data_IF_155414782239
#
_entry.id   IF_155414782239
#
_cell.length_a   1.000
_cell.length_b   1.000
_cell.length_c   1.000
_cell.angle_alpha   90.00
_cell.angle_beta   90.00
_cell.angle_gamma   90.00
#
_symmetry.space_group_name_H-M   'P 1'
#
loop_
_entity.id
_entity.type
_entity.pdbx_description
1 polymer ?
#
# COMPACT_ATOMS: atom_id res chain seq x y z
N UNK A 1 -21.73 26.46 12.05
CA UNK A 1 -21.30 26.40 11.97
C UNK A 1 -20.69 26.38 11.97
N UNK A 2 -21.19 26.17 12.24
CA UNK A 2 -19.97 25.94 12.52
C UNK A 2 -19.66 25.54 12.34
N UNK A 3 -19.80 26.41 12.64
CA UNK A 3 -19.32 26.32 12.86
C UNK A 3 -18.61 26.46 12.32
N UNK A 4 -18.46 26.97 11.94
CA UNK A 4 -17.75 26.68 12.31
C UNK A 4 -17.18 26.77 12.23
N UNK A 5 -16.94 27.04 12.98
CA UNK A 5 -16.54 26.80 12.79
C UNK A 5 -15.97 26.71 13.24
N UNK A 6 -15.95 26.56 13.84
CA UNK A 6 -15.31 25.90 14.41
C UNK A 6 -15.30 25.46 14.19
N UNK A 7 -15.22 25.34 14.22
CA UNK A 7 -14.64 24.76 14.53
C UNK A 7 -14.21 24.90 13.00
N UNK A 8 -14.48 25.70 13.91
CA UNK A 8 -13.96 25.10 13.37
C UNK A 8 -13.50 24.86 13.25
N UNK A 9 -13.36 24.63 13.44
CA UNK A 9 -12.88 24.32 14.24
C UNK A 9 -12.41 23.64 14.07
N UNK A 10 -12.42 23.43 14.75
CA UNK A 10 -12.12 22.69 14.47
C UNK A 10 -12.43 22.43 14.40
N UNK A 11 -12.14 22.52 14.45
CA UNK A 11 -12.76 22.40 13.98
C UNK A 11 -12.44 22.81 13.73
N UNK A 12 -11.49 23.01 13.40
CA UNK A 12 -11.23 22.68 12.21
C UNK A 12 -10.99 21.07 12.04
N UNK A 13 -11.66 20.51 11.36
CA UNK A 13 -11.56 18.97 11.54
C UNK A 13 -10.40 18.43 10.66
N UNK A 14 -10.17 17.68 10.99
CA UNK A 14 -8.31 17.24 10.10
C UNK A 14 -9.24 16.64 8.67
N UNK A 15 -10.39 16.11 8.81
CA UNK A 15 -11.01 15.50 6.79
C UNK A 15 -10.52 16.81 6.06
N UNK A 16 -10.73 18.21 6.50
CA UNK A 16 -10.95 19.56 5.48
C UNK A 16 -9.30 19.41 5.04
N UNK A 17 -8.14 19.09 5.96
CA UNK A 17 -7.17 19.18 5.15
C UNK A 17 -6.51 18.14 4.48
N UNK A 18 -7.22 16.37 4.43
CA UNK A 18 -7.14 15.48 3.70
C UNK A 18 -7.44 16.22 1.83
N UNK A 19 -6.13 15.70 0.71
CA UNK A 19 -6.33 15.56 -0.25
C UNK A 19 -6.77 14.43 -0.77
N UNK A 20 -7.47 14.09 -1.39
CA UNK A 20 -8.36 13.01 -2.33
C UNK A 20 -8.04 12.88 -3.57
N UNK A 21 -7.36 11.49 -3.99
CA UNK A 21 -6.76 11.19 -5.32
C UNK A 21 -7.42 9.78 -5.54
N UNK A 22 -7.13 9.48 -7.20
CA UNK A 22 -7.22 8.17 -7.57
C UNK A 22 -6.42 7.44 -7.49
N UNK A 23 -5.77 6.45 -7.42
CA UNK A 23 -4.61 5.94 -7.42
C UNK A 23 -4.66 4.68 -8.94
N UNK A 24 -4.06 3.61 -8.60
CA UNK A 24 -3.62 2.61 -9.77
C UNK A 24 -4.44 1.17 -8.56
N UNK A 25 -4.85 0.55 -8.91
CA UNK A 25 -5.38 -0.50 -8.05
C UNK A 25 -4.06 -1.06 -7.87
N UNK A 26 -3.41 -1.41 -8.25
CA UNK A 26 -1.84 -2.42 -8.07
C UNK A 26 -1.03 -1.70 -7.36
N UNK A 27 -1.25 0.19 -7.20
CA UNK A 27 -0.79 1.30 -6.41
C UNK A 27 -1.05 0.72 -5.06
N UNK A 28 -2.51 0.56 -4.65
CA UNK A 28 -2.91 -0.04 -3.69
C UNK A 28 -2.55 -0.99 -2.40
N UNK A 29 -2.59 -1.97 -3.92
CA UNK A 29 -2.53 -3.46 -3.13
C UNK A 29 -0.70 -3.37 -3.09
N UNK A 30 0.10 -2.74 -3.75
CA UNK A 30 1.58 -2.49 -3.06
C UNK A 30 1.15 -2.37 -2.00
N UNK A 31 0.70 -1.34 -1.80
CA UNK A 31 0.72 -0.35 -0.22
C UNK A 31 0.19 -1.76 0.85
N UNK A 32 -0.97 -2.07 0.61
CA UNK A 32 -1.31 -3.33 1.50
C UNK A 32 -0.02 -4.13 1.68
N UNK A 33 0.49 -4.86 0.72
CA UNK A 33 1.65 -5.93 0.54
C UNK A 33 2.83 -5.07 1.39
N UNK A 34 3.01 -3.77 1.46
CA UNK A 34 3.99 -3.66 2.06
C UNK A 34 3.84 -3.44 3.92
N UNK A 35 2.26 -3.61 4.26
CA UNK A 35 1.44 -3.45 5.63
C UNK A 35 1.73 -4.47 5.96
N UNK A 36 1.51 -6.07 5.24
CA UNK A 36 1.90 -7.32 5.42
C UNK A 36 2.80 -7.43 6.15
N UNK A 37 4.41 -7.36 5.10
CA UNK A 37 5.42 -7.63 5.33
C UNK A 37 6.21 -6.70 6.87
N UNK A 38 5.51 -5.87 6.23
CA UNK A 38 5.49 -4.87 8.47
C UNK A 38 4.83 -5.70 9.47
N UNK A 39 3.92 -6.51 9.55
CA UNK A 39 3.39 -7.23 10.33
C UNK A 39 4.19 -8.00 10.29
N UNK A 40 4.47 -8.96 9.79
CA UNK A 40 5.34 -10.10 9.25
C UNK A 40 6.95 -9.93 10.37
N UNK A 41 7.24 -8.66 10.38
CA UNK A 41 8.60 -8.54 10.70
C UNK A 41 8.59 -7.35 11.87
N UNK A 42 7.54 -7.45 12.61
CA UNK A 42 7.57 -6.19 13.77
C UNK A 42 6.73 -7.22 14.88
N UNK A 43 6.89 -6.32 16.16
CA UNK A 43 6.50 -6.76 17.19
C UNK A 43 5.88 -5.68 17.90
N UNK A 44 4.99 -5.89 19.24
CA UNK A 44 4.11 -5.07 19.93
C UNK A 44 3.46 -3.73 18.93
N UNK A 45 3.78 -2.56 19.36
CA UNK A 45 2.76 -1.83 19.29
C UNK A 45 3.39 -1.27 18.20
N UNK A 46 4.48 -1.51 17.43
CA UNK A 46 4.65 -1.60 15.73
C UNK A 46 3.66 -2.39 14.78
N UNK A 47 3.73 -3.69 15.59
CA UNK A 47 3.01 -4.86 14.75
C UNK A 47 1.39 -4.29 14.85
N UNK A 48 0.94 -4.16 15.51
CA UNK A 48 -0.19 -3.50 16.00
C UNK A 48 -0.70 -2.38 14.55
N UNK A 49 0.43 -1.13 14.73
CA UNK A 49 -0.31 -0.02 13.85
C UNK A 49 -0.36 -0.49 12.66
N UNK A 50 0.76 -1.35 12.37
CA UNK A 50 0.65 -2.45 10.69
C UNK A 50 -0.37 -3.39 10.53
N UNK A 51 -1.08 -3.50 11.44
CA UNK A 51 -2.46 -4.77 11.22
C UNK A 51 -3.74 -4.21 10.96
N UNK A 52 -3.67 -2.77 12.49
CA UNK A 52 -4.61 -1.71 11.63
C UNK A 52 -4.89 -1.39 10.79
N UNK A 53 -3.61 -1.27 10.33
CA UNK A 53 -3.99 -0.03 8.61
C UNK A 53 -3.65 -0.99 7.19
N UNK A 54 -3.13 -2.12 7.77
CA UNK A 54 -3.29 -3.10 6.84
C UNK A 54 -5.38 -3.85 6.72
N UNK A 55 -5.76 -3.87 7.91
CA UNK A 55 -7.11 -4.19 8.55
C UNK A 55 -8.07 -3.07 7.49
N UNK A 56 -7.75 -1.44 7.78
CA UNK A 56 -8.58 -0.30 7.42
C UNK A 56 -8.31 -0.37 5.86
N UNK A 57 -7.51 -0.58 5.55
CA UNK A 57 -7.21 -0.63 3.89
C UNK A 57 -7.90 -1.36 3.08
N UNK A 58 -7.52 -3.06 3.71
CA UNK A 58 -8.36 -3.71 3.38
C UNK A 58 -9.83 -3.94 3.06
N UNK A 59 -10.46 -3.30 3.91
CA UNK A 59 -11.79 -2.86 4.33
C UNK A 59 -12.10 -2.13 2.95
N UNK A 60 -11.23 -0.84 3.11
CA UNK A 60 -11.95 -0.41 1.87
C UNK A 60 -11.86 -0.70 0.94
N UNK A 61 -10.54 -1.35 0.25
CA UNK A 61 -10.68 -2.16 -0.83
C UNK A 61 -12.00 -3.32 -1.34
N UNK A 62 -12.41 -3.96 -0.50
CA UNK A 62 -13.75 -4.51 -0.13
C UNK A 62 -14.57 -3.71 -0.71
N UNK A 63 -14.82 -2.50 0.03
CA UNK A 63 -15.77 -1.58 -0.28
C UNK A 63 -15.98 -1.14 -1.82
N UNK A 64 -15.07 -0.86 -2.16
CA UNK A 64 -14.60 -0.47 -3.64
C UNK A 64 -15.15 -1.64 -4.76
N UNK A 65 -14.18 -2.54 -4.48
CA UNK A 65 -14.16 -3.55 -5.13
C UNK A 65 -14.97 -4.91 -5.34
N UNK A 66 -15.19 -4.96 -4.23
CA UNK A 66 -16.09 -6.25 -3.59
C UNK A 66 -15.30 -7.50 -2.40
N UNK A 67 -15.58 -7.90 -1.90
CA UNK A 67 -15.24 -9.09 -1.03
C UNK A 67 -14.70 -9.76 -1.94
N UNK A 68 -14.92 -10.71 -3.13
CA UNK A 68 -15.02 -11.77 -4.00
C UNK A 68 -13.44 -11.68 -5.20
N UNK A 69 -13.76 -10.45 -5.45
CA UNK A 69 -12.66 -9.82 -6.10
C UNK A 69 -11.29 -9.98 -5.50
N UNK A 70 -11.58 -8.89 -4.51
CA UNK A 70 -10.10 -8.87 -3.11
C UNK A 70 -10.09 -10.08 -2.76
N UNK A 71 -10.75 -10.96 -2.33
CA UNK A 71 -10.09 -12.24 -1.87
C UNK A 71 -9.49 -13.40 -2.76
N UNK A 72 -9.92 -13.12 -4.38
CA UNK A 72 -9.03 -13.48 -5.11
C UNK A 72 -7.74 -13.15 -5.54
N UNK A 73 -7.66 -11.70 -5.39
CA UNK A 73 -6.34 -10.90 -5.58
C UNK A 73 -5.32 -11.44 -4.55
N UNK A 74 -5.98 -11.32 -2.98
CA UNK A 74 -4.68 -11.49 -2.19
C UNK A 74 -4.22 -13.03 -1.97
N UNK A 75 -5.37 -13.62 -2.37
CA UNK A 75 -5.09 -15.11 -2.64
C UNK A 75 -4.33 -15.80 -3.99
N UNK A 76 -3.84 -14.66 -5.19
CA UNK A 76 -3.18 -14.81 -6.08
C UNK A 76 -1.96 -14.83 -6.60
N UNK A 77 -1.15 -15.37 -7.27
CA UNK A 77 0.63 -15.66 -7.29
C UNK A 77 1.02 -14.49 -7.53
N UNK A 78 0.21 -13.52 -7.91
CA UNK A 78 0.80 -12.22 -8.44
C UNK A 78 0.73 -10.76 -7.43
N UNK A 79 -0.64 -11.23 -6.80
CA UNK A 79 -0.24 -10.43 -5.27
C UNK A 79 1.20 -10.97 -4.41
N UNK A 80 1.49 -12.52 -4.43
CA UNK A 80 2.25 -13.28 -3.18
C UNK A 80 3.48 -12.79 -3.61
N UNK A 81 4.05 -12.70 -5.25
CA UNK A 81 5.03 -11.85 -6.10
C UNK A 81 5.12 -10.37 -5.64
N UNK A 82 4.03 -9.85 -5.90
CA UNK A 82 4.33 -8.38 -5.42
C UNK A 82 4.92 -8.22 -3.58
N UNK A 83 3.86 -8.75 -2.63
CA UNK A 83 4.67 -9.24 -1.46
C UNK A 83 5.63 -9.21 -1.60
N UNK A 84 6.41 -10.32 -1.31
CA UNK A 84 8.01 -10.84 -1.75
C UNK A 84 9.06 -9.87 -2.61
N UNK A 85 8.44 -9.16 -3.29
CA UNK A 85 9.32 -8.28 -4.21
C UNK A 85 9.40 -6.95 -2.61
N UNK A 86 8.24 -6.74 -2.02
CA UNK A 86 8.49 -5.39 -1.24
C UNK A 86 9.48 -6.30 0.33
N UNK A 87 9.00 -7.71 0.58
CA UNK A 87 9.81 -8.23 1.70
C UNK A 87 11.85 -8.13 0.59
N UNK A 88 12.06 -8.11 -0.31
CA UNK A 88 13.54 -8.09 -0.68
C UNK A 88 14.06 -6.51 -0.62
N UNK A 89 12.88 -5.58 -0.88
CA UNK A 89 13.46 -3.88 -0.64
C UNK A 89 13.86 -3.72 0.85
N UNK A 90 12.30 -4.14 1.54
CA UNK A 90 12.66 -4.29 3.09
C UNK A 90 13.90 -4.94 3.53
N UNK A 91 14.36 -5.89 3.25
CA UNK A 91 15.32 -6.51 3.80
C UNK A 91 16.95 -5.84 3.05
N UNK A 92 16.69 -4.92 1.93
CA UNK A 92 17.61 -4.69 1.43
C UNK A 92 17.83 -2.93 2.09
N UNK A 93 16.77 -2.29 2.48
CA UNK A 93 16.98 -1.07 3.24
C UNK A 93 17.71 -1.15 4.52
N UNK A 94 17.12 -2.50 5.28
CA UNK A 94 17.25 -2.27 6.82
C UNK A 94 18.82 -3.08 6.96
N UNK A 95 19.51 -3.68 5.82
CA UNK A 95 20.45 -4.30 6.27
C UNK A 95 21.61 -3.20 5.63
N UNK A 96 21.37 -2.02 4.69
CA UNK A 96 21.86 -0.71 4.06
C UNK A 96 22.38 -0.67 4.93
N UNK A 97 21.61 -0.24 6.59
CA UNK A 97 22.57 0.61 7.61
C UNK A 97 22.78 1.80 7.21
N UNK A 98 24.26 2.35 7.17
CA UNK A 98 24.76 3.41 6.62
C UNK A 98 25.83 3.24 5.76
N UNK A 99 25.66 1.66 5.11
CA UNK A 99 26.36 1.64 4.27
C UNK A 99 25.62 1.51 2.71
N UNK A 100 25.67 2.42 1.65
CA UNK A 100 24.66 2.54 0.59
C UNK A 100 24.45 1.05 -0.57
N UNK A 101 23.40 0.37 -0.91
CA UNK A 101 22.90 -0.74 -1.55
C UNK A 101 22.53 -0.14 -2.96
N UNK A 102 22.71 1.38 -3.55
CA UNK A 102 21.87 1.71 -4.45
C UNK A 102 21.96 0.86 -5.61
N UNK A 103 22.82 0.35 -5.97
CA UNK A 103 22.46 -0.68 -7.07
C UNK A 103 21.39 -1.28 -6.57
N UNK A 104 21.48 -2.57 -5.94
CA UNK A 104 20.74 -3.36 -5.12
C UNK A 104 19.65 -3.13 -5.04
N UNK A 105 19.25 -1.59 -4.12
CA UNK A 105 17.80 -0.99 -4.08
C UNK A 105 17.02 -0.53 -4.99
N UNK A 106 17.77 0.31 -6.30
CA UNK A 106 17.12 0.03 -7.41
C UNK A 106 16.83 -0.98 -8.35
N UNK A 107 17.87 -2.44 -8.16
CA UNK A 107 17.58 -3.44 -8.99
C UNK A 107 16.12 -4.06 -8.47
N UNK A 108 16.13 -3.92 -6.93
CA UNK A 108 15.17 -4.49 -5.68
C UNK A 108 13.46 -3.88 -6.56
N UNK A 109 13.54 -1.86 -6.16
CA UNK A 109 12.75 -1.64 -6.61
C UNK A 109 12.08 -1.55 -8.37
N UNK A 110 12.65 -1.77 -9.31
CA UNK A 110 12.66 -1.91 -10.50
C UNK A 110 11.63 -3.13 -10.23
N UNK A 111 12.43 -4.51 -10.01
CA UNK A 111 11.57 -5.92 -9.60
C UNK A 111 9.88 -5.55 -8.92
N UNK A 112 9.86 -4.65 -8.40
CA UNK A 112 8.64 -4.42 -7.24
C UNK A 112 7.94 -3.71 -8.40
N UNK A 113 8.42 -2.72 -9.19
CA UNK A 113 7.39 -1.75 -10.32
C UNK A 113 6.80 -2.99 -11.37
N UNK A 114 7.69 -4.32 -11.91
CA UNK A 114 7.17 -4.91 -12.77
C UNK A 114 6.43 -6.28 -12.38
N UNK A 115 6.30 -5.97 -10.65
CA UNK A 115 4.99 -7.03 -10.22
C UNK A 115 4.04 -6.27 -9.92
N UNK A 116 3.96 -4.90 -9.74
CA UNK A 116 2.76 -4.03 -9.88
C UNK A 116 2.07 -3.92 -11.32
N UNK A 117 2.84 -3.94 -11.89
CA UNK A 117 2.51 -3.97 -13.65
C UNK A 117 1.72 -5.52 -14.08
N UNK A 118 2.62 -6.56 -13.35
CA UNK A 118 1.68 -7.83 -13.61
C UNK A 118 0.01 -7.87 -12.79
N UNK A 119 0.02 -7.27 -11.60
CA UNK A 119 -1.11 -7.45 -10.67
C UNK A 119 -1.85 -6.24 -12.04
N UNK A 120 -2.03 -5.13 -12.05
CA UNK A 120 -2.46 -4.44 -12.98
C UNK A 120 -3.18 -4.67 -13.52
N UNK A 121 -2.15 -5.50 -14.68
CA UNK A 121 -2.59 -6.21 -15.74
C UNK A 121 -3.51 -7.30 -15.66
N UNK A 122 -3.32 -8.20 -15.12
CA UNK A 122 -4.20 -9.34 -14.57
C UNK A 122 -5.39 -9.19 -14.14
N UNK A 123 -5.44 -7.96 -13.18
CA UNK A 123 -7.09 -7.90 -12.71
C UNK A 123 -7.80 -6.80 -13.12
N UNK A 124 -6.98 -5.92 -13.52
CA UNK A 124 -7.88 -4.65 -13.95
C UNK A 124 -7.90 -4.41 -15.16
N UNK A 125 -7.09 -4.85 -15.91
CA UNK A 125 -6.98 -4.93 -17.42
C UNK A 125 -6.65 -3.52 -17.92
N UNK A 126 -5.65 -2.65 -17.35
CA UNK A 126 -5.48 -1.33 -17.51
C UNK A 126 -3.97 -1.25 -16.98
N UNK A 127 -3.47 0.07 -17.90
CA UNK A 127 -2.27 0.91 -17.79
C UNK A 127 -1.81 1.13 -16.46
N UNK A 128 -0.44 0.72 -15.53
CA UNK A 128 -0.24 1.37 -14.77
C UNK A 128 0.49 2.80 -14.60
N UNK A 129 -0.90 3.92 -14.23
CA UNK A 129 -0.17 4.98 -13.94
C UNK A 129 -0.11 6.05 -12.83
N UNK A 130 -0.01 5.29 -12.11
CA UNK A 130 0.48 5.75 -10.23
C UNK A 130 -0.62 6.35 -9.61
N UNK A 131 -0.92 7.52 -10.35
CA UNK A 131 -2.24 8.20 -10.09
C UNK A 131 -2.96 8.64 -11.41
N UNK A 132 -4.44 8.21 -10.99
CA UNK A 132 -5.38 8.41 -12.09
C UNK A 132 -6.37 9.64 -11.00
N UNK A 133 -6.51 11.05 -12.57
CA UNK A 133 -6.87 12.40 -12.34
C UNK A 133 -8.34 11.75 -12.71
#
# INVERSE_FOLDING_TARGET
MQGIGTHLQHLYSKENSMIKISLDEAYVYDILSIYAVKIENSEGEKKQKSLDSFNKLSQEIQNQIGMDKHHSIINSTAYFDLKHANKEVFDLVDRAGETPLSKQTAEANYKRYLKKVELQTKFFNNEVTEVKI
#
